data_IF_526457386314
#
_entry.id   IF_526457386314
#
_cell.length_a   1.000
_cell.length_b   1.000
_cell.length_c   1.000
_cell.angle_alpha   90.00
_cell.angle_beta   90.00
_cell.angle_gamma   90.00
#
_symmetry.space_group_name_H-M   'P 1'
#
loop_
_entity.id
_entity.type
_entity.pdbx_description
1 polymer ?
#
# COMPACT_ATOMS: atom_id res chain seq x y z
N UNK A 1 -28.62 5.74 -2.07
CA UNK A 1 -27.99 6.62 -3.79
C UNK A 1 -27.22 7.53 -3.43
N UNK A 2 -26.40 7.89 -4.07
CA UNK A 2 -25.32 8.76 -4.27
C UNK A 2 -26.17 9.76 -4.66
N UNK A 3 -26.34 10.94 -4.94
CA UNK A 3 -27.15 12.08 -5.21
C UNK A 3 -26.11 13.33 -6.30
N UNK A 4 -25.08 12.68 -5.96
CA UNK A 4 -23.78 13.13 -7.12
C UNK A 4 -23.62 12.21 -8.54
N UNK A 5 -23.67 13.49 -9.65
CA UNK A 5 -23.44 12.68 -10.69
C UNK A 5 -22.44 12.11 -10.98
N UNK A 6 -21.52 12.85 -10.60
CA UNK A 6 -19.85 12.56 -11.47
C UNK A 6 -19.62 10.80 -10.11
N UNK A 7 -20.20 10.40 -9.19
CA UNK A 7 -19.77 9.02 -8.22
C UNK A 7 -21.27 8.07 -9.45
N UNK A 8 -22.30 8.76 -10.13
CA UNK A 8 -22.92 7.66 -10.43
C UNK A 8 -21.89 7.33 -11.60
N UNK A 9 -21.32 8.24 -12.67
CA UNK A 9 -20.38 8.19 -13.38
C UNK A 9 -19.44 6.88 -13.26
N UNK A 10 -18.62 7.24 -12.07
CA UNK A 10 -17.89 6.12 -11.89
C UNK A 10 -18.16 5.00 -11.36
N UNK A 11 -19.24 4.72 -10.79
CA UNK A 11 -20.41 3.56 -10.21
C UNK A 11 -20.39 3.07 -11.76
N UNK A 12 -20.82 3.32 -13.03
CA UNK A 12 -21.20 3.04 -13.97
C UNK A 12 -19.99 2.56 -15.36
N UNK A 13 -18.64 3.06 -14.91
CA UNK A 13 -17.99 2.49 -15.26
C UNK A 13 -17.40 1.58 -15.71
N UNK A 14 -17.06 0.59 -14.89
CA UNK A 14 -17.48 -1.25 -15.32
C UNK A 14 -15.98 -1.33 -15.07
N UNK A 15 -15.62 -2.80 -15.86
CA UNK A 15 -14.22 -3.40 -15.48
C UNK A 15 -12.63 -2.34 -15.43
N UNK A 16 -12.48 -2.24 -14.05
CA UNK A 16 -10.70 -1.89 -13.66
C UNK A 16 -9.91 -2.79 -14.59
N UNK A 17 -8.84 -2.44 -15.17
CA UNK A 17 -7.88 -3.32 -15.19
C UNK A 17 -6.34 -2.57 -14.86
N UNK A 18 -5.39 -3.88 -14.01
CA UNK A 18 -4.03 -3.59 -12.97
C UNK A 18 -3.53 -2.95 -14.10
N UNK A 19 -3.20 -3.62 -15.48
CA UNK A 19 -2.04 -4.18 -16.34
C UNK A 19 -2.03 -2.99 -17.10
N UNK A 20 -2.66 -1.46 -17.43
CA UNK A 20 -3.32 -0.33 -18.09
C UNK A 20 -3.13 1.05 -17.33
N UNK A 21 -2.63 1.92 -17.72
CA UNK A 21 -2.02 3.05 -16.67
C UNK A 21 -3.55 3.30 -16.18
N UNK A 22 -3.84 4.15 -14.89
CA UNK A 22 -4.51 4.47 -14.60
C UNK A 22 -5.75 5.85 -15.69
N UNK A 23 -6.95 5.92 -15.87
CA UNK A 23 -7.49 7.27 -16.39
C UNK A 23 -7.13 8.24 -15.82
N UNK A 24 -7.12 9.33 -16.14
CA UNK A 24 -6.88 10.62 -15.16
C UNK A 24 -8.31 11.13 -14.68
N UNK A 25 -8.51 10.60 -13.62
CA UNK A 25 -10.10 10.00 -13.22
C UNK A 25 -10.70 12.13 -12.76
N UNK A 26 -9.76 12.84 -12.31
CA UNK A 26 -9.93 14.72 -12.26
C UNK A 26 -9.88 14.94 -13.42
N UNK A 27 -9.66 14.60 -14.24
CA UNK A 27 -9.51 15.59 -15.46
C UNK A 27 -10.67 15.09 -16.55
N UNK A 28 -10.65 13.53 -16.47
CA UNK A 28 -11.74 12.61 -17.48
C UNK A 28 -13.49 12.97 -16.46
N UNK A 29 -13.69 12.91 -15.56
CA UNK A 29 -14.47 13.04 -15.07
C UNK A 29 -15.43 14.34 -14.15
N UNK A 30 -14.26 15.29 -14.13
CA UNK A 30 -14.29 16.29 -13.09
C UNK A 30 -14.13 16.27 -11.99
N UNK A 31 -13.49 15.50 -11.04
CA UNK A 31 -13.29 15.01 -10.02
C UNK A 31 -13.09 16.27 -9.23
N UNK A 32 -12.93 16.52 -8.03
CA UNK A 32 -12.25 17.61 -7.42
C UNK A 32 -12.24 17.81 -5.86
N UNK A 33 -12.05 18.34 -5.05
CA UNK A 33 -11.58 18.16 -3.48
C UNK A 33 -13.13 18.39 -3.02
N UNK A 34 -13.89 18.88 -3.16
CA UNK A 34 -15.39 18.79 -3.28
C UNK A 34 -16.13 17.20 -2.92
N UNK A 35 -15.64 16.60 -4.29
CA UNK A 35 -16.24 15.22 -4.33
C UNK A 35 -15.43 13.97 -3.32
N UNK A 36 -14.25 14.50 -2.50
CA UNK A 36 -13.98 13.61 -1.56
C UNK A 36 -14.36 12.89 -0.84
N UNK A 37 -15.59 13.48 0.13
CA UNK A 37 -15.87 13.01 0.96
C UNK A 37 -17.16 11.68 0.49
N UNK A 38 -17.78 12.03 -0.98
CA UNK A 38 -18.33 11.33 -1.63
C UNK A 38 -17.42 9.64 -2.22
N UNK A 39 -16.31 9.96 -2.44
CA UNK A 39 -15.30 9.13 -2.85
C UNK A 39 -15.16 8.31 -1.48
N UNK A 40 -14.74 8.81 -0.77
CA UNK A 40 -14.54 7.77 0.69
C UNK A 40 -15.74 6.99 0.84
N UNK A 41 -16.98 7.75 0.61
CA UNK A 41 -18.01 6.48 0.84
C UNK A 41 -18.29 5.60 -0.10
N UNK A 42 -17.89 5.81 -1.02
CA UNK A 42 -17.93 4.79 -2.15
C UNK A 42 -16.76 3.66 -2.22
N UNK A 43 -16.11 4.02 -1.15
CA UNK A 43 -14.24 3.29 -0.84
C UNK A 43 -14.99 2.80 0.51
N UNK A 44 -16.06 3.00 1.37
CA UNK A 44 -15.90 2.34 2.58
C UNK A 44 -17.28 1.63 2.52
N UNK A 45 -18.19 1.29 1.37
CA UNK A 45 -19.38 0.89 1.26
C UNK A 45 -19.09 -0.17 1.16
N UNK A 46 -19.34 -1.39 2.01
CA UNK A 46 -19.61 -2.73 1.62
C UNK A 46 -20.50 -3.43 1.15
N UNK A 47 -21.47 -2.88 0.43
CA UNK A 47 -22.58 -3.16 -0.39
C UNK A 47 -21.90 -3.98 -1.73
N UNK A 48 -20.50 -2.90 -2.23
CA UNK A 48 -20.33 -3.14 -3.33
C UNK A 48 -19.15 -4.70 -3.38
N UNK A 49 -18.82 -5.50 -2.43
CA UNK A 49 -18.43 -6.65 -1.85
C UNK A 49 -19.05 -7.78 -2.15
N UNK A 50 -20.93 -7.04 -2.18
CA UNK A 50 -21.58 -8.16 -2.30
C UNK A 50 -21.99 -8.70 -3.42
N UNK A 51 -21.98 -7.30 -4.70
CA UNK A 51 -22.32 -7.78 -6.06
C UNK A 51 -22.28 -8.75 -7.02
N UNK A 52 -22.44 -9.06 -8.16
CA UNK A 52 -22.20 -9.90 -8.79
C UNK A 52 -20.94 -9.51 -9.21
N UNK A 53 -19.80 -10.59 -9.66
CA UNK A 53 -18.73 -9.88 -10.20
C UNK A 53 -18.54 -9.50 -11.81
N UNK A 54 -19.80 -9.44 -12.38
CA UNK A 54 -20.50 -9.22 -13.74
C UNK A 54 -21.14 -7.70 -13.62
N UNK A 55 -21.55 -7.12 -12.67
CA UNK A 55 -22.00 -5.45 -12.04
C UNK A 55 -21.01 -4.60 -12.69
N UNK A 56 -21.22 -3.93 -13.02
CA UNK A 56 -20.34 -2.47 -13.18
C UNK A 56 -19.70 -1.72 -12.26
N UNK A 57 -21.23 -1.78 -11.10
CA UNK A 57 -20.69 -1.53 -9.78
C UNK A 57 -20.25 -1.97 -8.54
N UNK A 58 -19.51 -3.00 -8.71
CA UNK A 58 -18.27 -3.89 -8.37
C UNK A 58 -17.44 -2.94 -8.39
N UNK A 59 -17.07 -2.70 -9.48
CA UNK A 59 -15.43 -2.19 -9.43
C UNK A 59 -15.48 -0.69 -9.30
N UNK A 60 -16.67 0.06 -8.22
CA UNK A 60 -16.53 1.19 -8.13
C UNK A 60 -15.50 1.62 -7.05
N UNK A 61 -15.13 0.90 -5.94
CA UNK A 61 -14.28 1.11 -5.08
C UNK A 61 -13.20 1.51 -5.32
N UNK A 62 -12.54 0.52 -6.66
CA UNK A 62 -11.16 0.57 -7.26
C UNK A 62 -10.78 1.94 -7.96
N UNK A 63 -12.03 2.12 -8.74
CA UNK A 63 -11.85 3.35 -9.31
C UNK A 63 -12.00 4.75 -8.13
N UNK A 64 -12.58 4.50 -7.06
CA UNK A 64 -12.70 6.13 -6.23
C UNK A 64 -11.51 5.90 -5.46
N UNK A 65 -10.71 4.55 -5.25
CA UNK A 65 -9.30 4.63 -3.99
C UNK A 65 -8.14 5.51 -5.04
N UNK A 66 -8.36 5.40 -6.31
CA UNK A 66 -7.08 5.46 -7.45
C UNK A 66 -7.77 7.37 -7.82
N UNK A 67 -9.11 7.72 -7.63
CA UNK A 67 -9.42 8.65 -8.10
C UNK A 67 -8.95 9.68 -6.72
N UNK A 68 -9.41 9.01 -5.10
CA UNK A 68 -8.33 9.94 -4.17
C UNK A 68 -6.75 9.70 -4.38
N UNK A 69 -6.76 8.98 -4.77
CA UNK A 69 -5.47 9.09 -4.82
C UNK A 69 -4.63 10.08 -5.52
N UNK A 70 -4.86 10.56 -7.14
CA UNK A 70 -4.34 11.63 -7.83
C UNK A 70 -5.22 12.54 -7.20
N UNK A 71 -6.54 12.84 -6.55
CA UNK A 71 -6.21 13.68 -6.11
C UNK A 71 -5.68 14.53 -4.12
N UNK A 72 -4.67 13.43 -3.98
CA UNK A 72 -3.83 13.59 -2.98
C UNK A 72 -4.86 13.85 -1.91
N UNK A 73 -5.89 12.80 -1.91
CA UNK A 73 -6.77 13.64 -0.25
C UNK A 73 -6.19 12.91 1.00
N UNK A 74 -5.50 13.46 1.48
CA UNK A 74 -5.34 13.28 2.87
C UNK A 74 -6.36 12.95 4.35
N UNK A 75 -7.64 14.09 4.06
CA UNK A 75 -8.82 13.14 4.53
C UNK A 75 -9.70 11.55 4.32
N UNK A 76 -9.08 11.16 3.89
CA UNK A 76 -9.32 9.88 3.10
C UNK A 76 -8.36 8.93 3.80
N UNK A 77 -6.36 9.33 4.07
CA UNK A 77 -5.92 8.14 4.56
C UNK A 77 -6.34 7.15 5.97
N UNK A 78 -7.11 8.01 6.69
CA UNK A 78 -7.69 6.69 8.07
C UNK A 78 -8.90 6.01 7.41
N UNK A 79 -9.77 6.22 6.50
CA UNK A 79 -10.67 5.73 5.73
C UNK A 79 -10.37 4.65 5.19
N UNK A 80 -8.89 5.18 4.26
CA UNK A 80 -8.92 3.71 3.39
C UNK A 80 -7.94 2.84 4.45
N UNK A 81 -6.79 3.37 5.86
CA UNK A 81 -6.17 2.29 6.24
C UNK A 81 -7.02 1.34 7.15
N UNK A 82 -8.18 2.12 7.89
CA UNK A 82 -9.36 1.39 8.93
C UNK A 82 -9.74 0.18 7.65
N UNK A 83 -10.09 0.25 6.51
CA UNK A 83 -10.71 -0.59 5.00
C UNK A 83 -9.31 -1.93 4.76
N UNK A 84 -8.17 -1.37 5.97
CA UNK A 84 -6.86 -2.38 4.84
C UNK A 84 -7.15 -3.82 4.94
N UNK A 85 -7.89 -4.37 5.90
CA UNK A 85 -8.28 -5.79 6.42
C UNK A 85 -9.03 -6.68 4.89
N UNK A 86 -10.00 -5.32 5.26
CA UNK A 86 -11.33 -5.82 4.19
C UNK A 86 -11.21 -6.16 2.54
N UNK A 87 -9.64 -5.05 2.31
CA UNK A 87 -9.19 -4.96 0.77
C UNK A 87 -7.93 -6.07 1.14
N UNK A 88 -7.76 -6.68 1.63
CA UNK A 88 -6.61 -7.52 2.07
C UNK A 88 -6.44 -9.08 0.89
N UNK A 89 -7.81 -9.30 0.86
CA UNK A 89 -8.07 -10.54 -0.53
C UNK A 89 -8.74 -10.08 -1.49
N UNK A 90 -8.22 -8.60 -2.03
CA UNK A 90 -8.40 -7.94 -3.24
C UNK A 90 -7.06 -7.37 -4.36
N UNK A 91 -7.18 -8.54 -5.33
CA UNK A 91 -5.76 -8.55 -5.95
C UNK A 91 -5.36 -7.11 -6.62
N UNK A 92 -6.70 -6.01 -6.75
CA UNK A 92 -6.47 -4.76 -7.27
C UNK A 92 -5.96 -3.95 -6.00
N UNK A 93 -6.53 -4.40 -4.60
CA UNK A 93 -6.00 -3.36 -3.42
C UNK A 93 -4.61 -3.46 -2.95
N UNK A 94 -3.77 -4.90 -3.26
CA UNK A 94 -2.77 -5.62 -2.70
C UNK A 94 -1.46 -5.30 -3.91
N UNK A 95 -2.43 -4.52 -5.03
CA UNK A 95 -1.18 -4.05 -6.13
C UNK A 95 -1.14 -2.63 -6.38
N UNK A 96 -2.33 -2.04 -5.98
CA UNK A 96 -2.31 -0.58 -6.20
C UNK A 96 -2.52 0.29 -4.75
N UNK A 97 -3.14 -0.03 -3.54
CA UNK A 97 -3.13 0.90 -2.86
C UNK A 97 -2.04 1.48 -1.99
N UNK A 98 -0.72 0.92 -2.23
CA UNK A 98 0.53 1.42 -2.30
C UNK A 98 0.70 2.73 -2.94
N UNK A 99 0.44 2.48 -4.27
CA UNK A 99 0.54 3.35 -5.28
C UNK A 99 -0.26 4.51 -4.69
N UNK A 100 -1.49 4.48 -4.06
CA UNK A 100 -2.88 5.34 -3.77
C UNK A 100 -1.40 6.30 -2.59
N UNK A 101 -1.09 5.30 -1.39
CA UNK A 101 -0.73 6.26 -0.39
C UNK A 101 0.36 7.19 -0.89
N UNK A 102 1.25 6.85 -1.49
CA UNK A 102 2.31 7.38 -2.13
C UNK A 102 1.92 8.89 -2.72
N UNK A 103 0.46 8.47 -3.68
CA UNK A 103 0.04 9.80 -4.27
C UNK A 103 -0.60 10.62 -3.41
N UNK A 104 -0.89 10.11 -1.85
CA UNK A 104 -1.57 10.90 -1.08
C UNK A 104 -0.59 11.72 -0.39
N UNK A 105 0.89 11.21 -0.29
CA UNK A 105 1.93 11.67 0.42
C UNK A 105 2.31 11.47 1.53
N UNK A 106 3.32 11.97 2.10
CA UNK A 106 3.64 11.86 3.31
C UNK A 106 2.76 12.04 4.61
N UNK A 107 1.79 12.44 4.89
CA UNK A 107 0.80 12.63 5.43
C UNK A 107 0.56 11.18 5.81
N UNK A 108 0.22 10.32 5.05
CA UNK A 108 0.48 8.48 5.80
C UNK A 108 1.07 7.82 6.16
N UNK A 109 2.73 8.36 6.39
CA UNK A 109 3.28 7.75 7.00
C UNK A 109 2.96 7.26 8.38
N UNK A 110 2.72 8.82 9.34
CA UNK A 110 2.25 8.30 10.67
C UNK A 110 1.25 6.99 11.11
N UNK A 111 0.10 7.33 10.26
CA UNK A 111 -1.16 6.59 10.02
C UNK A 111 -0.71 4.77 9.96
N UNK A 112 0.40 4.54 8.90
CA UNK A 112 0.45 3.14 8.09
C UNK A 112 1.33 2.92 9.12
N UNK A 113 2.62 3.89 10.02
CA UNK A 113 2.90 3.09 10.71
C UNK A 113 2.19 2.79 12.37
N UNK A 114 1.21 3.69 12.57
CA UNK A 114 0.38 3.12 13.46
C UNK A 114 -0.68 2.05 13.31
N UNK A 115 -1.17 1.47 12.04
CA UNK A 115 -2.07 0.56 11.74
C UNK A 115 -0.67 -0.70 12.11
N UNK A 116 0.50 -0.89 11.39
CA UNK A 116 1.91 -1.50 11.90
C UNK A 116 1.51 -1.97 13.24
N UNK A 117 1.52 -1.51 14.67
CA UNK A 117 1.49 -1.50 15.96
C UNK A 117 0.14 -2.27 16.07
N UNK A 118 -0.65 -2.43 15.80
CA UNK A 118 -2.34 -3.01 15.71
C UNK A 118 -1.90 -4.24 15.91
N UNK A 119 -2.86 -5.34 17.23
CA UNK A 119 -2.76 -6.11 16.92
C UNK A 119 -3.75 -7.23 15.96
N UNK A 120 -3.26 -7.70 14.59
CA UNK A 120 -3.96 -8.32 13.96
C UNK A 120 -2.99 -9.30 13.26
N UNK A 121 -3.28 -10.48 12.70
CA UNK A 121 -3.02 -11.51 12.05
C UNK A 121 -2.94 -11.62 10.43
N UNK A 122 -3.25 -10.31 9.89
CA UNK A 122 -3.73 -10.61 8.47
C UNK A 122 -2.46 -9.82 7.96
N UNK A 123 -1.41 -10.72 7.19
CA UNK A 123 0.04 -10.30 6.68
C UNK A 123 -0.43 -9.44 5.37
N UNK A 124 -1.04 -9.56 4.66
CA UNK A 124 -1.92 -9.01 3.25
C UNK A 124 -2.00 -7.53 3.51
N UNK A 125 -2.78 -7.25 4.59
CA UNK A 125 -2.57 -6.16 5.34
C UNK A 125 -1.60 -5.58 5.89
N UNK A 126 -0.68 -6.07 6.11
CA UNK A 126 0.88 -5.41 6.79
C UNK A 126 1.64 -5.50 5.34
N UNK A 127 1.34 -5.88 4.26
CA UNK A 127 2.18 -6.04 3.40
C UNK A 127 1.77 -4.14 2.47
N UNK A 128 0.57 -4.40 2.65
CA UNK A 128 -0.29 -2.78 1.75
C UNK A 128 0.41 -2.08 2.82
N UNK A 129 0.50 -1.98 4.08
CA UNK A 129 0.78 -0.98 4.68
C UNK A 129 2.35 -0.59 4.36
N UNK A 130 3.77 -1.77 4.73
CA UNK A 130 4.74 -1.93 4.42
C UNK A 130 5.23 -1.17 2.86
N UNK A 131 4.72 -1.83 2.10
CA UNK A 131 4.50 -1.21 0.35
C UNK A 131 4.01 0.33 0.34
N UNK A 132 3.44 0.67 0.93
CA UNK A 132 2.84 2.15 1.41
C UNK A 132 3.80 2.96 1.69
N UNK A 133 4.82 2.37 3.01
CA UNK A 133 5.80 2.86 3.23
C UNK A 133 6.77 3.31 2.57
N UNK A 134 7.28 2.24 1.56
CA UNK A 134 8.09 1.60 0.58
C UNK A 134 7.64 3.14 -0.39
N UNK A 135 6.95 2.98 -1.15
CA UNK A 135 6.49 3.83 -2.13
C UNK A 135 6.76 5.23 -1.68
N UNK A 136 6.11 5.46 -0.65
CA UNK A 136 6.34 6.64 -0.44
C UNK A 136 8.02 7.44 -0.18
N UNK A 137 8.46 6.40 0.95
CA UNK A 137 10.41 6.93 0.52
C UNK A 137 10.67 7.26 -0.88
N UNK A 138 9.91 6.28 -1.89
CA UNK A 138 11.02 6.51 -3.21
C UNK A 138 10.41 7.38 -3.33
N UNK A 139 9.09 7.98 -3.54
CA UNK A 139 8.09 9.14 -4.06
C UNK A 139 8.77 10.36 -3.22
N UNK A 140 8.97 10.17 -2.37
CA UNK A 140 9.40 11.74 -1.21
C UNK A 140 11.02 11.03 -0.35
N UNK A 141 12.53 11.39 -0.97
CA UNK A 141 13.42 11.00 -0.61
C UNK A 141 13.93 11.93 0.70
N UNK A 142 12.88 13.00 1.12
CA UNK A 142 13.68 13.40 2.37
C UNK A 142 12.99 13.31 3.63
N UNK A 143 12.02 12.13 3.47
CA UNK A 143 11.47 10.83 4.42
C UNK A 143 11.63 9.56 4.44
N UNK A 144 12.83 9.17 3.92
CA UNK A 144 13.60 7.85 3.81
C UNK A 144 13.88 7.71 5.04
N UNK A 145 14.46 8.34 5.88
CA UNK A 145 15.05 7.89 7.15
C UNK A 145 14.62 7.70 7.96
N UNK A 146 12.91 8.35 7.53
CA UNK A 146 11.92 8.54 8.88
C UNK A 146 11.30 6.98 8.63
N UNK A 147 10.73 6.49 7.34
CA UNK A 147 10.49 5.29 6.95
C UNK A 147 11.34 4.08 7.41
N UNK A 148 12.64 4.52 6.92
CA UNK A 148 13.68 3.57 7.55
C UNK A 148 13.67 2.82 9.15
N UNK A 149 13.27 3.83 10.06
CA UNK A 149 13.17 3.69 11.37
C UNK A 149 12.23 2.81 11.57
N UNK A 150 10.93 2.66 10.67
CA UNK A 150 9.94 1.94 11.05
C UNK A 150 9.72 0.91 11.00
N UNK A 151 10.97 0.35 9.29
CA UNK A 151 11.58 -1.15 9.19
C UNK A 151 12.35 -1.50 9.97
N UNK A 152 13.42 -0.85 10.42
CA UNK A 152 14.15 -0.98 11.52
C UNK A 152 13.28 -1.65 12.71
N UNK A 153 12.09 -1.02 13.11
CA UNK A 153 11.44 -1.69 14.47
C UNK A 153 10.44 -2.55 14.34
N UNK A 154 9.83 -3.08 13.21
CA UNK A 154 9.80 -4.07 12.59
C UNK A 154 10.77 -4.88 12.86
N UNK A 155 11.59 -5.13 11.87
CA UNK A 155 12.81 -5.93 12.14
C UNK A 155 13.54 -6.51 13.10
N UNK A 156 13.55 -6.02 14.10
CA UNK A 156 13.65 -6.31 15.66
C UNK A 156 12.79 -7.11 16.22
N UNK A 157 11.56 -6.81 16.09
CA UNK A 157 10.42 -8.14 16.15
C UNK A 157 9.70 -8.27 15.42
N UNK A 158 9.97 -9.37 14.38
CA UNK A 158 9.25 -9.45 13.18
C UNK A 158 8.50 -10.46 13.84
N UNK A 159 7.14 -10.78 12.24
CA UNK A 159 7.09 -12.09 12.35
C UNK A 159 6.95 -13.31 11.74
N UNK A 160 7.93 -14.41 12.68
CA UNK A 160 8.64 -15.36 12.11
C UNK A 160 8.09 -16.39 11.14
N UNK A 161 6.54 -16.31 10.98
CA UNK A 161 5.49 -17.00 10.44
C UNK A 161 5.73 -16.47 8.95
N UNK A 162 5.84 -14.91 8.94
CA UNK A 162 5.80 -14.19 7.58
C UNK A 162 6.63 -14.44 6.80
N UNK A 163 6.90 -15.29 5.97
CA UNK A 163 8.39 -15.54 5.55
C UNK A 163 7.91 -14.24 4.05
N UNK A 164 7.37 -14.04 3.34
CA UNK A 164 6.62 -13.75 2.54
C UNK A 164 6.61 -12.15 2.55
N UNK A 165 5.52 -11.95 4.15
CA UNK A 165 5.73 -10.24 4.47
C UNK A 165 7.91 -10.03 4.67
N UNK A 166 8.07 -10.68 5.62
CA UNK A 166 9.66 -10.50 5.77
C UNK A 166 10.94 -10.49 4.54
N UNK A 167 10.71 -10.88 3.51
CA UNK A 167 10.92 -10.79 2.26
C UNK A 167 11.10 -9.66 1.47
N UNK A 168 9.24 -9.77 1.64
CA UNK A 168 9.17 -8.31 0.67
C UNK A 168 10.05 -7.17 1.51
N UNK A 169 10.00 -7.07 3.14
CA UNK A 169 10.49 -6.25 3.23
C UNK A 169 12.16 -6.06 3.55
N UNK A 170 12.40 -7.00 2.77
CA UNK A 170 14.25 -6.92 2.43
C UNK A 170 14.40 -6.68 1.07
N UNK A 171 13.51 -6.74 0.48
CA UNK A 171 13.09 -6.01 -1.16
C UNK A 171 13.22 -4.46 -1.20
N UNK A 172 12.63 -4.05 0.06
CA UNK A 172 12.17 -2.40 -0.17
C UNK A 172 13.45 -2.30 0.72
N UNK A 173 14.00 -2.29 1.42
CA UNK A 173 15.45 -2.10 1.87
C UNK A 173 16.56 -2.20 1.04
N UNK A 174 16.79 -3.13 -0.48
CA UNK A 174 17.24 -2.93 -1.80
C UNK A 174 16.75 -1.73 -2.36
N UNK A 175 15.35 -1.66 -2.50
CA UNK A 175 15.08 -0.53 -3.24
C UNK A 175 15.40 0.86 -2.85
N UNK A 176 15.38 0.54 -1.35
CA UNK A 176 16.12 2.23 -0.87
C UNK A 176 17.24 2.65 -0.69
N UNK A 177 17.95 1.35 -0.48
CA UNK A 177 19.56 1.36 -0.31
C UNK A 177 19.71 1.66 0.83
N UNK A 178 19.34 0.50 1.43
CA UNK A 178 19.24 0.54 3.32
C UNK A 178 20.40 0.60 3.35
N UNK A 179 21.71 0.23 3.46
CA UNK A 179 22.95 0.07 3.79
C UNK A 179 23.39 -0.08 5.30
N UNK A 180 22.16 1.24 6.30
CA UNK A 180 22.44 1.66 7.06
C UNK A 180 21.96 0.64 8.23
N UNK A 181 20.74 -0.15 8.14
CA UNK A 181 20.58 -1.43 8.60
C UNK A 181 21.13 -2.72 8.70
N UNK A 182 22.18 -2.93 8.02
CA UNK A 182 23.20 -4.44 7.65
C UNK A 182 22.41 -5.22 9.22
N UNK A 183 22.78 -4.61 9.79
CA UNK A 183 22.89 -5.42 11.34
C UNK A 183 21.74 -5.75 11.46
N UNK A 184 20.75 -5.34 11.76
CA UNK A 184 18.85 -5.58 11.52
C UNK A 184 18.35 -6.46 10.77
N UNK A 185 19.00 -6.55 9.08
CA UNK A 185 19.02 -7.38 8.18
C UNK A 185 19.75 -8.69 8.21
N UNK A 186 20.97 -8.72 8.95
CA UNK A 186 22.33 -9.70 9.60
C UNK A 186 21.13 -10.83 10.38
N UNK A 187 20.15 -9.66 11.91
CA UNK A 187 19.19 -10.25 12.38
C UNK A 187 18.30 -10.84 11.96
N UNK A 188 17.27 -10.52 10.71
CA UNK A 188 16.31 -10.89 10.19
C UNK A 188 16.68 -12.30 9.73
N UNK A 189 18.00 -12.48 8.85
CA UNK A 189 18.77 -14.00 8.05
C UNK A 189 19.09 -15.07 9.38
N UNK A 190 19.59 -14.83 10.34
CA UNK A 190 19.79 -15.30 11.36
C UNK A 190 18.37 -16.16 12.38
N UNK A 191 17.29 -15.51 12.31
CA UNK A 191 16.40 -15.93 12.27
C UNK A 191 15.69 -16.84 11.58
N UNK A 192 16.42 -17.49 10.03
CA UNK A 192 15.67 -18.18 8.97
C UNK A 192 14.16 -17.90 9.14
N UNK A 193 13.46 -16.63 8.89
CA UNK A 193 12.48 -15.99 8.61
C UNK A 193 12.20 -15.28 7.78
N UNK A 194 13.09 -15.62 6.34
CA UNK A 194 12.60 -14.29 5.42
C UNK A 194 12.73 -15.73 4.18
N UNK A 195 11.63 -14.93 3.27
CA UNK A 195 11.48 -15.65 2.14
C UNK A 195 12.63 -14.96 0.94
N UNK A 196 13.87 -16.38 0.64
CA UNK A 196 14.66 -16.17 -0.24
C UNK A 196 14.29 -15.77 -2.00
N UNK A 197 12.79 -16.20 -1.93
CA UNK A 197 12.24 -15.55 -3.52
C UNK A 197 12.65 -14.28 -3.54
N UNK A 198 12.55 -13.44 -3.16
CA UNK A 198 12.57 -11.94 -2.94
C UNK A 198 13.60 -11.43 -2.95
N UNK A 199 14.98 -11.74 -2.27
CA UNK A 199 16.15 -10.82 -2.30
C UNK A 199 17.41 -11.96 -2.71
N UNK A 200 17.21 -13.41 -2.50
CA UNK A 200 17.98 -14.35 -2.33
C UNK A 200 18.30 -14.43 -0.82
N UNK A 201 19.50 -14.98 -0.78
CA UNK A 201 20.58 -14.97 0.71
C UNK A 201 21.13 -14.17 1.23
N UNK A 202 21.56 -14.11 2.38
CA UNK A 202 22.13 -12.79 3.04
C UNK A 202 23.53 -12.63 2.43
N UNK A 203 24.39 -13.50 1.82
CA UNK A 203 25.51 -13.19 0.76
C UNK A 203 24.84 -12.26 -0.42
N UNK A 204 23.70 -12.42 -1.24
CA UNK A 204 23.08 -12.14 -2.11
C UNK A 204 22.96 -10.22 -1.58
N UNK A 205 22.28 -10.14 -0.36
CA UNK A 205 22.24 -9.05 -0.31
C UNK A 205 22.98 -7.79 0.04
N UNK A 206 24.17 -8.74 1.32
CA UNK A 206 25.36 -8.07 1.23
C UNK A 206 26.53 -7.89 -0.04
N UNK A 207 26.12 -8.96 -1.03
CA UNK A 207 27.21 -8.56 -2.18
C UNK A 207 26.45 -7.24 -3.15
N UNK A 208 24.96 -7.02 -3.18
CA UNK A 208 24.13 -5.96 -4.12
C UNK A 208 24.60 -4.98 -3.30
N UNK A 209 24.66 -4.63 -1.89
CA UNK A 209 25.14 -3.59 -1.33
C UNK A 209 26.50 -3.14 -0.99
N UNK A 210 27.40 -3.91 -1.88
CA UNK A 210 29.14 -3.85 -2.06
C UNK A 210 29.65 -4.02 -0.28
N UNK A 211 29.20 -4.81 0.42
CA UNK A 211 29.73 -5.13 1.43
C UNK A 211 30.48 -6.38 1.66
N UNK A 212 30.09 -7.02 0.66
CA UNK A 212 31.02 -8.26 0.67
C UNK A 212 31.22 -8.46 -1.06
N UNK A 213 32.76 -9.17 -1.01
CA UNK A 213 33.40 -9.52 -2.52
C UNK A 213 32.68 -10.69 -3.11
#
# INVERSE_FOLDING_TARGET
MHSNPKIQALIELGEAHISTPWPQYPEQYGFDESDIADLIAVVCDEHFDTLEPKDPATWAPVHAWRTLGQLRAETAIDSLINNFDRFSGDDFAITELDKVMALIGPAAINPLSEYLQREGEDQFAYAISMNSLAEIAMAFPSHRSEVLEMFRQYMRKPYPRYYELNGMVMGHLLDLDARELIEDVRYMFSLECVDLSYVGDLEDVETEWGLRD
#
